data_IF_703870646992
#
_entry.id   IF_703870646992
#
_cell.length_a   1.000
_cell.length_b   1.000
_cell.length_c   1.000
_cell.angle_alpha   90.00
_cell.angle_beta   90.00
_cell.angle_gamma   90.00
#
_symmetry.space_group_name_H-M   'P 1'
#
loop_
_entity.id
_entity.type
_entity.pdbx_description
1 polymer ?
#
# COMPACT_ATOMS: atom_id res chain seq x y z
N UNK A 1 -0.74 7.57 6.88
CA UNK A 1 -1.52 7.25 5.72
C UNK A 1 -2.85 7.01 7.46
N UNK A 2 -2.29 5.98 8.15
CA UNK A 2 -3.61 5.90 9.45
C UNK A 2 -2.99 7.00 10.30
N UNK A 3 -1.97 7.34 10.95
CA UNK A 3 -1.79 7.81 11.91
C UNK A 3 -2.27 9.89 11.55
N UNK A 4 -1.73 9.84 10.75
CA UNK A 4 -2.34 11.27 9.94
C UNK A 4 -3.48 11.39 9.77
N UNK A 5 -3.81 10.78 9.18
CA UNK A 5 -5.38 11.01 8.44
C UNK A 5 -6.49 10.88 9.47
N UNK A 6 -6.32 9.33 10.11
CA UNK A 6 -7.71 8.80 11.12
C UNK A 6 -7.17 9.75 12.54
N UNK A 7 -5.30 9.41 13.43
CA UNK A 7 -5.44 9.85 14.82
C UNK A 7 -5.33 11.19 14.98
N UNK A 8 -4.48 12.23 14.05
CA UNK A 8 -4.25 13.62 14.30
C UNK A 8 -4.63 13.82 13.85
N UNK A 9 -5.88 13.77 12.65
CA UNK A 9 -6.73 14.82 11.96
C UNK A 9 -8.08 14.09 12.40
N UNK A 10 -8.23 12.81 12.25
CA UNK A 10 -9.57 12.73 12.79
C UNK A 10 -10.41 12.78 11.49
N UNK A 11 -10.01 12.67 10.05
CA UNK A 11 -10.88 12.76 8.92
C UNK A 11 -11.48 11.61 8.60
N UNK A 12 -11.55 10.41 8.64
CA UNK A 12 -11.82 9.30 8.27
C UNK A 12 -11.34 8.31 9.11
N UNK A 13 -13.07 7.61 9.39
CA UNK A 13 -13.21 6.55 10.32
C UNK A 13 -12.59 5.29 10.10
N UNK A 14 -12.46 5.22 8.57
CA UNK A 14 -11.34 3.67 7.90
C UNK A 14 -10.62 4.47 6.94
N UNK A 15 -9.64 4.49 6.59
CA UNK A 15 -8.74 4.87 6.05
C UNK A 15 -7.14 3.82 5.83
N UNK A 16 -7.08 3.02 4.31
CA UNK A 16 -5.92 2.34 4.35
C UNK A 16 -4.82 2.53 2.79
N UNK A 17 -4.38 1.60 2.20
CA UNK A 17 -3.53 1.68 1.17
C UNK A 17 -3.41 0.03 0.90
N UNK A 18 -3.02 -0.48 -0.62
CA UNK A 18 -2.89 -1.60 -1.03
C UNK A 18 -2.40 -1.41 -2.57
N UNK A 19 -1.78 -2.01 -2.51
CA UNK A 19 -1.14 -2.53 -3.77
C UNK A 19 -1.86 -3.28 -4.61
N UNK A 20 -1.66 -3.04 -5.55
CA UNK A 20 -2.61 -4.53 -6.69
C UNK A 20 -1.34 -4.63 -7.98
N UNK A 21 -0.62 -5.99 -8.04
CA UNK A 21 0.30 -6.38 -8.73
C UNK A 21 0.17 -7.50 -9.26
N UNK A 22 -0.28 -6.19 -10.75
CA UNK A 22 -0.70 -7.07 -12.04
C UNK A 22 0.54 -7.02 -13.08
N UNK A 23 0.71 -8.07 -13.98
CA UNK A 23 1.34 -8.60 -14.89
C UNK A 23 2.62 -7.39 -15.80
N UNK A 24 1.90 -6.18 -15.70
CA UNK A 24 1.93 -5.00 -16.40
C UNK A 24 2.62 -3.98 -15.72
N UNK A 25 1.05 -3.58 -14.69
CA UNK A 25 1.03 -2.45 -14.54
C UNK A 25 0.70 -2.31 -13.03
N UNK A 26 1.54 -2.26 -11.50
CA UNK A 26 0.81 -1.82 -10.33
C UNK A 26 0.26 -1.09 -10.24
N UNK A 27 -0.33 -0.96 -9.21
CA UNK A 27 -1.15 -0.03 -8.52
C UNK A 27 -0.98 0.56 -7.40
N UNK A 28 -0.80 1.40 -6.81
CA UNK A 28 -0.85 1.92 -5.56
C UNK A 28 -2.35 2.72 -5.21
N UNK A 29 -3.44 2.12 -4.33
CA UNK A 29 -4.58 2.42 -4.43
C UNK A 29 -4.34 2.62 -2.42
N UNK A 30 -5.09 3.61 -2.53
CA UNK A 30 -5.35 4.51 -1.51
C UNK A 30 -6.95 4.88 -1.55
N UNK A 31 -7.39 4.58 0.27
CA UNK A 31 -9.32 4.74 0.16
C UNK A 31 -9.42 5.10 1.80
N UNK A 32 -10.65 5.86 1.69
CA UNK A 32 -11.01 6.40 2.98
C UNK A 32 -12.56 6.35 3.40
N UNK A 33 -12.73 6.20 3.99
CA UNK A 33 -14.43 6.02 4.46
C UNK A 33 -14.71 7.19 5.35
N UNK A 34 -15.15 8.31 5.28
CA UNK A 34 -15.17 9.46 6.15
C UNK A 34 -16.52 10.08 5.95
N UNK A 35 -17.10 11.69 6.31
CA UNK A 35 -18.14 12.27 6.26
C UNK A 35 -17.60 13.34 5.17
N UNK A 36 -18.67 13.40 4.35
CA UNK A 36 -18.70 14.21 3.40
C UNK A 36 -17.84 15.57 3.38
N UNK A 37 -18.16 16.51 4.65
CA UNK A 37 -17.32 17.61 4.31
C UNK A 37 -16.14 17.48 4.91
N UNK A 38 -15.21 16.39 5.06
CA UNK A 38 -13.96 16.15 4.90
C UNK A 38 -13.22 15.63 3.69
N UNK A 39 -14.12 15.32 2.56
CA UNK A 39 -13.69 14.95 1.64
C UNK A 39 -12.25 15.19 0.84
N UNK A 40 -12.52 16.39 0.82
CA UNK A 40 -11.76 17.30 0.12
C UNK A 40 -10.20 17.50 1.18
N UNK A 41 -10.63 17.43 2.44
CA UNK A 41 -9.13 17.74 2.76
C UNK A 41 -8.06 16.54 3.12
N UNK A 42 -9.43 15.36 3.41
CA UNK A 42 -8.52 14.10 2.91
C UNK A 42 -7.94 13.74 1.86
N UNK A 43 -8.52 13.74 0.84
CA UNK A 43 -8.26 13.76 -0.35
C UNK A 43 -6.60 14.30 -0.54
N UNK A 44 -6.92 15.66 -0.37
CA UNK A 44 -5.43 16.68 -0.79
C UNK A 44 -4.92 16.09 0.33
N UNK A 45 -4.77 15.68 1.87
CA UNK A 45 -3.45 14.85 2.37
C UNK A 45 -2.85 13.90 2.06
N UNK A 46 -4.03 12.92 1.53
CA UNK A 46 -3.65 11.56 0.99
C UNK A 46 -2.71 11.69 -0.13
N UNK A 47 -3.16 12.53 -0.83
CA UNK A 47 -1.94 13.12 -1.88
C UNK A 47 -0.52 13.07 -1.38
N UNK A 48 -0.27 14.43 -0.89
CA UNK A 48 0.37 14.98 -0.23
C UNK A 48 1.31 13.95 0.26
N UNK A 49 0.79 13.20 1.36
CA UNK A 49 1.67 11.81 1.63
C UNK A 49 2.28 10.94 0.51
N UNK A 50 1.40 10.79 -0.28
CA UNK A 50 1.98 10.10 -1.67
C UNK A 50 3.13 11.05 -2.07
N UNK A 51 2.86 12.41 -2.17
CA UNK A 51 3.80 13.18 -2.63
C UNK A 51 5.20 13.45 -1.30
N UNK A 52 5.03 13.50 -0.61
CA UNK A 52 6.39 13.73 0.35
C UNK A 52 7.06 11.77 -0.03
N UNK A 53 6.36 10.89 0.29
CA UNK A 53 7.04 9.45 -0.18
C UNK A 53 7.56 9.31 -1.28
N UNK A 54 7.06 10.05 -2.77
CA UNK A 54 7.62 9.47 -4.08
C UNK A 54 9.12 10.68 -4.06
N UNK A 55 8.99 12.10 -3.60
CA UNK A 55 10.14 13.27 -3.48
C UNK A 55 10.97 13.07 -2.60
N UNK A 56 10.43 13.21 -1.35
CA UNK A 56 11.38 12.52 -0.09
C UNK A 56 11.92 11.33 0.51
N UNK A 57 11.33 10.63 -0.33
CA UNK A 57 11.60 8.69 0.21
C UNK A 57 10.74 8.88 1.79
N UNK A 58 10.80 7.21 2.50
CA UNK A 58 10.09 7.18 3.19
C UNK A 58 11.26 7.74 4.74
N UNK A 59 10.47 8.15 5.93
CA UNK A 59 10.67 8.53 6.95
C UNK A 59 11.72 7.57 7.79
N UNK A 60 12.61 8.17 8.48
CA UNK A 60 14.21 7.32 8.75
C UNK A 60 13.05 5.83 10.06
N UNK A 61 13.51 4.69 9.41
CA UNK A 61 12.81 3.47 10.13
C UNK A 61 11.67 3.13 9.99
N UNK A 62 10.81 4.09 8.89
CA UNK A 62 9.39 3.46 8.59
C UNK A 62 9.50 2.09 7.72
N UNK A 63 10.61 2.13 6.71
CA UNK A 63 10.86 0.90 6.01
C UNK A 63 10.74 -0.05 7.02
N UNK A 64 11.77 -0.11 8.16
CA UNK A 64 11.91 -1.46 9.09
C UNK A 64 10.68 -1.90 9.80
N UNK A 65 9.99 -0.84 10.48
CA UNK A 65 8.70 -1.78 10.89
C UNK A 65 7.69 -1.98 9.99
N UNK A 66 7.69 -1.50 8.47
CA UNK A 66 6.79 -1.90 7.22
C UNK A 66 7.48 -3.14 7.45
N UNK A 67 8.46 -3.54 7.24
CA UNK A 67 9.34 -4.78 6.90
C UNK A 67 9.13 -6.04 7.67
N UNK A 68 9.10 -5.45 9.09
CA UNK A 68 8.60 -6.50 10.35
C UNK A 68 7.18 -6.62 9.98
N UNK A 69 6.76 -5.80 9.98
CA UNK A 69 5.24 -6.22 10.44
C UNK A 69 4.42 -7.42 8.92
N UNK A 70 5.27 -6.68 7.69
CA UNK A 70 4.66 -7.49 6.43
C UNK A 70 5.62 -8.76 5.95
N UNK A 71 6.76 -9.23 7.19
CA UNK A 71 7.09 -10.37 7.15
C UNK A 71 6.62 -11.23 8.26
N UNK A 72 6.26 -10.74 9.34
CA UNK A 72 5.35 -11.46 10.34
C UNK A 72 3.99 -11.06 10.13
N UNK A 73 3.50 -10.66 8.98
CA UNK A 73 1.84 -10.72 8.65
C UNK A 73 1.99 -12.14 7.66
N UNK A 74 3.09 -12.66 6.71
CA UNK A 74 3.42 -13.58 5.88
C UNK A 74 3.58 -14.88 6.61
N UNK A 75 4.47 -14.98 8.16
CA UNK A 75 5.02 -16.09 8.82
C UNK A 75 3.12 -16.27 9.20
N UNK A 76 2.59 -15.50 9.65
CA UNK A 76 1.12 -16.12 10.61
C UNK A 76 0.16 -16.61 9.59
N UNK A 77 0.35 -15.91 8.34
CA UNK A 77 -0.46 -16.26 7.32
C UNK A 77 -0.45 -18.08 6.71
N UNK A 78 1.16 -18.15 6.41
CA UNK A 78 1.41 -19.68 6.68
C UNK A 78 0.89 -20.10 7.43
N UNK A 79 0.68 -20.61 8.44
CA UNK A 79 -0.32 -21.52 9.30
C UNK A 79 -1.24 -21.34 8.89
N UNK A 80 -2.01 -20.98 7.96
CA UNK A 80 -3.83 -20.94 6.93
C UNK A 80 -3.08 -22.21 6.03
N UNK A 81 -3.70 -23.33 5.79
CA UNK A 81 -3.11 -24.16 4.50
C UNK A 81 -3.80 -23.49 3.34
N UNK A 82 -4.99 -23.03 2.87
CA UNK A 82 -5.22 -22.17 1.84
C UNK A 82 -4.75 -20.69 2.00
N UNK A 83 -3.81 -20.16 3.03
CA UNK A 83 -2.84 -19.57 2.03
C UNK A 83 -1.73 -20.06 1.65
N UNK A 84 -1.12 -21.10 2.10
CA UNK A 84 0.16 -22.05 1.85
C UNK A 84 -0.43 -22.68 0.34
N UNK A 85 -1.57 -22.82 -0.06
CA UNK A 85 -2.08 -23.49 -1.72
C UNK A 85 -2.78 -22.10 -1.92
N UNK A 86 -2.70 -21.31 -2.10
CA UNK A 86 -2.66 -19.86 -2.72
C UNK A 86 -1.49 -19.06 -3.67
N UNK A 87 -0.75 -19.67 -2.29
CA UNK A 87 0.67 -18.85 -2.42
C UNK A 87 1.86 -19.97 -3.20
N UNK A 88 1.44 -21.02 -2.91
CA UNK A 88 2.01 -22.26 -4.00
C UNK A 88 1.61 -22.55 -5.80
N UNK A 89 0.29 -22.38 -5.55
CA UNK A 89 -0.59 -22.02 -6.97
C UNK A 89 0.05 -20.51 -7.63
N UNK A 90 0.46 -19.40 -6.89
CA UNK A 90 0.82 -18.42 -7.42
C UNK A 90 2.13 -18.30 -7.91
N UNK A 91 3.16 -19.06 -7.08
CA UNK A 91 4.39 -19.29 -7.83
C UNK A 91 4.32 -20.07 -8.73
N UNK A 92 3.53 -21.11 -9.05
CA UNK A 92 4.18 -22.65 -9.85
C UNK A 92 3.05 -22.14 -11.09
N UNK A 93 2.05 -21.28 -11.13
CA UNK A 93 0.59 -20.85 -12.30
C UNK A 93 1.47 -19.70 -13.01
N UNK A 94 1.52 -18.52 -11.72
CA UNK A 94 1.93 -17.33 -12.11
C UNK A 94 3.77 -17.23 -12.93
N UNK A 95 3.83 -17.50 -12.23
CA UNK A 95 5.56 -17.08 -12.04
C UNK A 95 6.79 -18.42 -12.45
N UNK A 96 6.16 -19.48 -12.50
CA UNK A 96 6.58 -20.69 -13.14
C UNK A 96 8.31 -20.79 -12.03
N UNK A 97 7.82 -20.51 -10.81
CA UNK A 97 9.00 -20.65 -9.55
C UNK A 97 8.88 -21.88 -8.68
N UNK A 98 10.00 -22.07 -7.99
CA UNK A 98 9.87 -23.08 -6.90
C UNK A 98 8.82 -22.68 -5.75
N UNK A 99 8.28 -23.70 -5.04
CA UNK A 99 7.42 -23.17 -3.82
C UNK A 99 8.28 -23.18 -2.82
N UNK A 100 8.50 -21.80 -2.01
CA UNK A 100 9.42 -22.04 -1.11
C UNK A 100 9.19 -20.89 -0.25
N UNK A 101 8.10 -20.64 0.73
CA UNK A 101 7.03 -19.54 2.02
C UNK A 101 8.62 -19.50 2.40
N UNK A 102 9.94 -20.04 2.74
CA UNK A 102 10.83 -19.45 3.75
C UNK A 102 11.65 -18.39 2.91
N UNK A 103 11.61 -18.65 1.71
CA UNK A 103 12.00 -17.84 0.65
C UNK A 103 11.60 -16.61 0.25
N UNK A 104 10.29 -16.84 0.40
CA UNK A 104 9.28 -15.53 0.64
C UNK A 104 9.85 -14.69 1.49
N UNK A 105 9.54 -14.80 2.81
CA UNK A 105 9.92 -14.68 4.07
C UNK A 105 10.88 -13.56 3.87
N UNK A 106 12.53 -14.20 3.48
CA UNK A 106 13.58 -13.74 3.51
C UNK A 106 13.80 -12.85 2.52
N UNK A 107 13.25 -13.01 1.06
CA UNK A 107 12.87 -11.83 0.11
C UNK A 107 12.12 -10.20 0.90
N UNK A 108 11.20 -10.65 1.57
CA UNK A 108 10.44 -9.38 2.32
C UNK A 108 11.56 -8.74 3.32
N UNK A 109 12.42 -9.42 3.78
CA UNK A 109 13.00 -8.84 5.02
C UNK A 109 14.92 -8.26 4.57
N UNK A 110 14.78 -9.01 2.89
CA UNK A 110 16.03 -7.92 2.36
C UNK A 110 15.50 -6.25 1.92
N UNK A 111 14.39 -6.33 1.96
CA UNK A 111 13.95 -5.31 1.24
C UNK A 111 14.75 -4.18 1.58
N UNK A 112 15.31 -3.06 1.52
CA UNK A 112 16.06 -1.71 1.78
C UNK A 112 15.26 -0.84 1.11
N UNK A 113 15.86 0.31 2.46
CA UNK A 113 15.38 2.20 2.02
C UNK A 113 15.69 2.42 0.36
N UNK A 114 16.49 1.90 0.42
CA UNK A 114 16.65 2.45 -1.23
C UNK A 114 16.32 1.73 -2.06
N UNK A 115 15.68 0.73 -2.39
CA UNK A 115 14.61 0.06 -3.24
C UNK A 115 13.29 0.45 -3.03
N UNK A 116 12.73 0.56 -1.52
CA UNK A 116 11.69 1.43 -1.36
C UNK A 116 11.81 2.94 -1.95
N UNK A 117 12.65 3.67 -1.93
CA UNK A 117 13.01 4.74 -2.33
C UNK A 117 13.05 5.64 -3.81
N UNK A 118 13.32 4.26 -4.35
CA UNK A 118 13.38 3.86 -6.29
C UNK A 118 11.47 3.58 -6.31
N UNK A 119 11.16 2.46 -5.80
CA UNK A 119 10.30 2.24 -6.58
C UNK A 119 9.09 3.69 -6.11
N UNK A 120 9.13 4.06 -4.72
CA UNK A 120 7.83 5.57 -4.62
C UNK A 120 8.18 6.46 -5.66
N UNK A 121 9.11 6.91 -6.29
CA UNK A 121 9.78 7.76 -7.07
C UNK A 121 9.28 7.53 -8.72
N UNK A 122 8.69 6.05 -8.68
CA UNK A 122 8.11 5.79 -10.20
C UNK A 122 6.75 5.56 -9.91
N UNK A 123 6.08 5.78 -8.60
CA UNK A 123 4.76 6.22 -7.96
C UNK A 123 4.16 7.50 -9.39
N UNK A 124 3.32 7.20 -10.20
CA UNK A 124 2.70 8.22 -10.85
C UNK A 124 1.89 9.32 -10.44
N UNK A 125 1.94 10.84 -10.97
CA UNK A 125 1.36 11.75 -10.68
C UNK A 125 0.06 11.65 -11.12
N UNK A 126 -0.46 11.07 -12.15
CA UNK A 126 -1.77 10.90 -12.73
C UNK A 126 -2.77 10.07 -11.59
N UNK A 127 -3.73 9.88 -11.27
CA UNK A 127 -4.64 10.13 -10.58
C UNK A 127 -6.09 9.39 -11.02
N UNK A 128 -6.18 8.30 -11.08
CA UNK A 128 -7.84 7.81 -11.07
C UNK A 128 -8.59 7.75 -9.53
N UNK A 129 -9.73 8.97 -10.11
CA UNK A 129 -10.27 8.74 -8.51
C UNK A 129 -11.85 8.38 -8.49
N UNK A 130 -12.11 7.42 -7.45
CA UNK A 130 -13.54 7.26 -7.36
C UNK A 130 -14.11 7.63 -6.09
N UNK A 131 -15.28 8.37 -6.24
CA UNK A 131 -15.85 8.71 -5.12
C UNK A 131 -17.37 8.55 -4.97
N UNK A 132 -18.13 7.99 -3.68
CA UNK A 132 -19.31 7.94 -3.77
C UNK A 132 -20.03 8.75 -2.39
N UNK A 133 -20.77 9.51 -3.19
CA UNK A 133 -21.17 10.78 -1.59
C UNK A 133 -21.49 11.73 -2.99
N UNK A 134 -21.73 13.32 -2.25
CA UNK A 134 -22.79 14.16 -2.63
C UNK A 134 -21.54 14.98 -3.67
N UNK A 135 -20.66 14.70 -4.07
CA UNK A 135 -19.73 15.42 -4.48
C UNK A 135 -19.27 15.76 -6.17
N UNK A 136 -18.53 16.53 -6.40
CA UNK A 136 -18.80 16.55 -7.67
C UNK A 136 -17.10 16.81 -8.43
N UNK A 137 -16.88 16.48 -9.72
CA UNK A 137 -15.70 15.50 -10.28
C UNK A 137 -14.35 16.77 -10.40
N UNK A 138 -14.94 18.34 -9.87
CA UNK A 138 -14.28 19.54 -10.04
C UNK A 138 -13.48 19.56 -8.66
N UNK A 139 -14.23 18.70 -7.47
CA UNK A 139 -13.32 19.21 -5.91
C UNK A 139 -12.17 17.87 -6.44
N UNK A 140 -11.49 17.36 -7.00
CA UNK A 140 -11.08 16.59 -7.19
C UNK A 140 -9.57 17.04 -8.30
N UNK A 141 -9.63 17.93 -8.79
CA UNK A 141 -8.83 18.62 -10.05
C UNK A 141 -7.70 18.74 -9.27
#
# INVERSE_FOLDING_TARGET
MFDEIREQRGLAYSVYAVEHSFADVPILQLSAGLESGKCVEAYTRMREIVEELRTEGPRPGEVDRARAYSAGRRVLAFENTNAVARYAANQRIVFDEDIDPDASIARLDSVTEDEVREIAQGISEELSVACVGPHRTEEFA
#
